data_IF_287771071467
#
_entry.id   IF_287771071467
#
_cell.length_a   1.000
_cell.length_b   1.000
_cell.length_c   1.000
_cell.angle_alpha   90.00
_cell.angle_beta   90.00
_cell.angle_gamma   90.00
#
_symmetry.space_group_name_H-M   'P 1'
#
loop_
_entity.id
_entity.type
_entity.pdbx_description
1 polymer ?
#
# COMPACT_ATOMS: atom_id res chain seq x y z
N UNK A 1 -2.43 11.40 -11.37
CA UNK A 1 -1.65 11.89 -9.99
C UNK A 1 -1.18 10.38 -9.78
N UNK A 2 0.17 10.28 -8.84
CA UNK A 2 0.72 9.33 -8.36
C UNK A 2 0.32 9.31 -6.42
N UNK A 3 -0.31 8.13 -5.72
CA UNK A 3 0.00 8.26 -4.29
C UNK A 3 1.07 8.06 -3.70
N UNK A 4 1.35 8.14 -2.38
CA UNK A 4 2.18 8.47 -1.44
C UNK A 4 3.21 6.78 -1.84
N UNK A 5 2.38 5.94 -1.55
CA UNK A 5 2.66 4.28 -2.19
C UNK A 5 3.61 4.02 -2.97
N UNK A 6 2.81 4.41 -4.10
CA UNK A 6 2.99 4.80 -5.51
C UNK A 6 4.73 5.16 -5.41
N UNK A 7 4.72 6.43 -5.08
CA UNK A 7 5.94 7.13 -4.87
C UNK A 7 7.01 6.44 -4.00
N UNK A 8 7.06 5.94 -3.16
CA UNK A 8 7.90 5.49 -2.06
C UNK A 8 8.52 4.18 -3.04
N UNK A 9 7.77 2.91 -3.36
CA UNK A 9 7.77 1.88 -4.21
C UNK A 9 8.52 2.19 -5.76
N UNK A 10 8.79 3.65 -5.61
CA UNK A 10 9.45 4.41 -7.38
C UNK A 10 8.64 3.34 -8.63
N UNK A 11 6.88 3.46 -8.28
CA UNK A 11 6.10 2.99 -9.58
C UNK A 11 5.38 4.05 -9.92
N UNK A 12 5.50 4.10 -11.39
CA UNK A 12 4.83 4.92 -11.97
C UNK A 12 3.26 4.87 -11.73
N UNK A 13 2.83 6.13 -11.59
CA UNK A 13 1.55 6.36 -11.47
C UNK A 13 0.60 6.15 -12.46
N UNK A 14 -0.67 5.32 -11.97
CA UNK A 14 -1.67 4.91 -12.94
C UNK A 14 -2.91 5.63 -12.01
N UNK A 15 -3.88 5.67 -13.62
CA UNK A 15 -5.01 6.15 -12.31
C UNK A 15 -5.68 5.02 -11.65
N UNK A 16 -5.92 3.69 -12.14
CA UNK A 16 -5.92 2.27 -11.14
C UNK A 16 -4.57 2.23 -10.16
N UNK A 17 -4.14 3.03 -9.42
CA UNK A 17 -3.10 2.64 -8.70
C UNK A 17 -3.73 1.69 -7.63
N UNK A 18 -3.52 0.57 -7.41
CA UNK A 18 -4.47 -0.79 -6.26
C UNK A 18 -3.59 -0.34 -4.87
N UNK A 19 -2.60 0.65 -5.04
CA UNK A 19 -2.24 1.26 -3.50
C UNK A 19 -3.25 2.05 -2.99
N UNK A 20 -3.67 3.10 -3.76
CA UNK A 20 -4.10 4.25 -3.07
C UNK A 20 -5.63 4.05 -2.38
N UNK A 21 -6.19 2.81 -2.96
CA UNK A 21 -7.43 2.40 -1.57
C UNK A 21 -6.75 1.86 -0.27
N UNK A 22 -5.55 1.20 -0.39
CA UNK A 22 -4.72 0.95 1.12
C UNK A 22 -4.82 2.34 1.34
N UNK A 23 -4.44 3.03 1.15
CA UNK A 23 -3.68 3.90 1.90
C UNK A 23 -5.12 5.34 2.27
N UNK A 24 -5.82 5.27 2.04
CA UNK A 24 -6.83 6.64 2.13
C UNK A 24 -7.29 6.56 3.23
N UNK A 25 -7.07 5.23 4.03
CA UNK A 25 -7.67 5.43 5.88
C UNK A 25 -6.45 6.18 6.44
N UNK A 26 -5.17 5.95 5.72
CA UNK A 26 -4.07 6.61 6.81
C UNK A 26 -4.39 8.06 6.42
N UNK A 27 -4.83 9.42 7.57
CA UNK A 27 -4.96 10.17 7.01
C UNK A 27 -3.69 11.48 7.21
N UNK A 28 -2.43 10.89 7.25
CA UNK A 28 -1.21 11.71 7.64
C UNK A 28 -0.31 10.86 5.52
N UNK A 29 0.29 12.05 5.11
CA UNK A 29 1.14 11.56 3.83
C UNK A 29 2.47 10.49 4.25
N UNK A 30 2.76 11.05 5.33
CA UNK A 30 4.05 10.73 6.20
C UNK A 30 3.66 9.65 6.67
N UNK A 31 2.48 8.92 7.21
CA UNK A 31 2.71 7.51 8.13
C UNK A 31 1.97 6.48 6.49
N UNK A 32 1.44 7.19 5.75
CA UNK A 32 1.47 6.25 3.93
C UNK A 32 2.80 6.03 3.74
N UNK A 33 3.53 6.80 3.46
CA UNK A 33 4.85 6.69 3.17
C UNK A 33 5.52 5.79 3.93
N UNK A 34 5.57 6.08 5.23
CA UNK A 34 6.22 5.44 6.43
C UNK A 34 5.40 3.56 6.47
N UNK A 35 4.42 3.83 6.32
CA UNK A 35 3.61 2.67 6.58
C UNK A 35 4.17 1.19 4.99
N UNK A 36 3.81 1.62 3.70
CA UNK A 36 4.50 1.22 2.88
C UNK A 36 6.13 1.19 2.61
N UNK A 37 6.63 1.76 3.45
CA UNK A 37 8.30 1.39 3.01
C UNK A 37 8.22 0.57 3.72
N UNK A 38 8.05 0.49 5.23
CA UNK A 38 7.93 -0.84 6.05
C UNK A 38 7.01 -2.34 5.81
N UNK A 39 5.74 -2.20 4.99
CA UNK A 39 5.72 -3.48 4.15
C UNK A 39 6.33 -3.80 3.10
N UNK A 40 7.37 -2.85 2.23
CA UNK A 40 8.20 -2.91 1.53
C UNK A 40 9.31 -3.81 1.76
N UNK A 41 9.85 -3.35 2.94
CA UNK A 41 11.40 -4.13 3.47
C UNK A 41 10.34 -5.03 4.12
N UNK A 42 9.56 -5.18 4.58
CA UNK A 42 9.40 -6.78 5.01
C UNK A 42 9.18 -8.19 3.66
N UNK A 43 8.15 -7.65 3.27
CA UNK A 43 8.01 -8.62 1.90
C UNK A 43 8.62 -8.10 0.85
N UNK A 44 9.22 -7.60 0.43
CA UNK A 44 9.96 -7.10 -0.44
C UNK A 44 8.80 -6.26 -1.68
N UNK A 45 9.49 -5.38 -2.38
CA UNK A 45 8.19 -4.58 -3.70
C UNK A 45 7.56 -5.97 -4.18
N UNK A 46 8.20 -6.69 -5.05
CA UNK A 46 7.06 -7.39 -5.38
C UNK A 46 6.25 -8.37 -4.73
N UNK A 47 6.69 -8.94 -3.51
CA UNK A 47 5.76 -9.69 -2.40
C UNK A 47 4.78 -8.57 -1.91
N UNK A 48 5.15 -7.14 -2.16
CA UNK A 48 4.18 -6.31 -1.20
C UNK A 48 3.07 -6.56 -2.74
N UNK A 49 3.93 -5.95 -3.69
CA UNK A 49 2.61 -6.14 -4.72
C UNK A 49 1.43 -6.93 -5.02
N UNK A 50 2.38 -8.05 -4.84
CA UNK A 50 1.83 -9.62 -5.26
C UNK A 50 0.60 -9.98 -3.74
N UNK A 51 1.02 -9.47 -2.55
CA UNK A 51 -0.38 -9.26 -1.40
C UNK A 51 -1.18 -8.46 -1.61
N UNK A 52 -1.03 -7.66 -2.12
CA UNK A 52 -2.63 -6.47 -2.54
C UNK A 52 -3.37 -7.28 -3.49
N UNK A 53 -2.45 -8.17 -4.64
CA UNK A 53 -2.66 -8.41 -5.80
C UNK A 53 -3.45 -9.68 -5.55
N UNK A 54 -3.39 -10.72 -4.23
CA UNK A 54 -3.76 -11.61 -4.06
C UNK A 54 -5.10 -11.17 -3.13
N UNK A 55 -5.09 -10.24 -2.26
CA UNK A 55 -6.21 -10.36 -1.46
C UNK A 55 -7.82 -10.28 -2.66
N UNK A 56 -8.81 -10.98 -1.78
CA UNK A 56 -10.26 -10.57 -2.47
C UNK A 56 -10.94 -9.32 -2.71
N UNK A 57 -11.16 -8.97 -3.73
CA UNK A 57 -11.37 -7.18 -4.58
C UNK A 57 -12.36 -6.63 -3.21
N UNK A 58 -12.98 -7.23 -2.31
CA UNK A 58 -13.61 -6.41 -1.10
C UNK A 58 -13.05 -5.82 -0.02
N UNK A 59 -11.80 -6.96 0.13
CA UNK A 59 -10.64 -7.09 1.42
C UNK A 59 -9.21 -6.32 0.86
N UNK A 60 -9.18 -6.12 -0.50
CA UNK A 60 -8.04 -5.32 -0.85
C UNK A 60 -8.65 -3.81 -0.74
N UNK A 61 -7.96 -3.08 -0.27
CA UNK A 61 -6.65 -3.11 0.55
C UNK A 61 -6.48 -2.29 2.04
N UNK A 62 -7.68 -2.08 1.93
CA UNK A 62 -7.57 -0.53 3.88
C UNK A 62 -7.52 -1.86 4.93
N UNK A 63 -8.18 -3.08 4.75
CA UNK A 63 -7.72 -3.83 5.90
C UNK A 63 -6.94 -4.48 5.58
N UNK A 64 -5.94 -5.18 5.23
CA UNK A 64 -4.69 -5.76 4.92
C UNK A 64 -3.67 -4.45 5.62
N UNK A 65 -3.54 -3.80 5.16
CA UNK A 65 -2.46 -2.74 5.52
C UNK A 65 -2.88 -2.61 7.06
N UNK A 66 -4.11 -2.38 7.42
CA UNK A 66 -4.23 -2.20 8.96
C UNK A 66 -3.87 -3.57 9.60
N UNK A 67 -4.73 -4.64 9.53
CA UNK A 67 -3.98 -5.51 9.75
C UNK A 67 -1.97 -5.81 10.46
N UNK A 68 -1.61 -5.54 8.95
CA UNK A 68 -0.12 -5.19 9.49
C UNK A 68 0.28 -4.19 10.45
N UNK A 69 -0.03 -3.34 10.36
CA UNK A 69 0.18 -2.03 11.67
C UNK A 69 -0.13 -1.75 12.61
N UNK A 70 -1.05 -2.58 13.47
CA UNK A 70 -1.70 -2.51 14.20
C UNK A 70 -1.00 -3.82 15.84
N UNK A 71 -0.15 -4.65 14.92
CA UNK A 71 1.14 -5.01 15.65
C UNK A 71 1.99 -3.74 16.73
#
# INVERSE_FOLDING_TARGET
MSCNGCRVLRKGGKDDCILRPCLSWITSSESQANATLFLAKFYGRTGLLNLISAGPRHLRPGTLFFSFLQT
#
